data_IF_399375936414
#
_entry.id   IF_399375936414
#
_cell.length_a   1.000
_cell.length_b   1.000
_cell.length_c   1.000
_cell.angle_alpha   90.00
_cell.angle_beta   90.00
_cell.angle_gamma   90.00
#
_symmetry.space_group_name_H-M   'P 1'
#
loop_
_entity.id
_entity.type
_entity.pdbx_description
1 polymer ?
#
# COMPACT_ATOMS: atom_id res chain seq x y z
N UNK A 1 34.78 12.92 -22.49
CA UNK A 1 33.71 13.72 -22.04
C UNK A 1 32.65 13.08 -20.88
N UNK A 2 32.37 13.39 -19.99
CA UNK A 2 32.24 12.77 -18.87
C UNK A 2 30.53 13.22 -18.77
N UNK A 3 29.61 12.27 -19.24
CA UNK A 3 27.90 12.34 -19.01
C UNK A 3 27.60 12.05 -17.62
N UNK A 4 28.13 13.16 -16.72
CA UNK A 4 27.52 12.76 -15.34
C UNK A 4 25.78 14.02 -15.46
N UNK A 5 24.85 12.96 -15.67
CA UNK A 5 23.41 13.25 -15.82
C UNK A 5 23.15 12.62 -14.43
N UNK A 6 24.04 12.67 -13.63
CA UNK A 6 23.04 12.10 -12.13
C UNK A 6 21.94 12.59 -11.96
N UNK A 7 20.82 11.99 -11.63
CA UNK A 7 19.99 12.06 -11.17
C UNK A 7 19.82 12.58 -10.14
N UNK A 8 19.18 14.17 -10.30
CA UNK A 8 19.41 15.22 -9.10
C UNK A 8 17.58 14.91 -8.48
N UNK A 9 17.76 15.61 -6.91
CA UNK A 9 16.77 15.12 -6.80
C UNK A 9 15.69 16.20 -6.65
N UNK A 10 15.89 17.46 -7.27
CA UNK A 10 15.66 18.80 -7.80
C UNK A 10 14.50 18.13 -9.29
N UNK A 11 15.44 17.36 -10.54
CA UNK A 11 14.81 16.78 -11.80
C UNK A 11 13.68 16.12 -11.31
N UNK A 12 13.91 15.19 -10.06
CA UNK A 12 12.82 13.97 -9.88
C UNK A 12 11.45 15.30 -9.49
N UNK A 13 11.25 16.08 -8.38
CA UNK A 13 10.93 17.05 -7.62
C UNK A 13 10.29 17.86 -8.78
N UNK A 14 10.98 17.84 -9.78
CA UNK A 14 9.86 19.05 -10.95
C UNK A 14 9.37 17.86 -12.02
N UNK A 15 9.80 16.82 -12.34
CA UNK A 15 9.14 15.68 -13.38
C UNK A 15 7.39 15.21 -12.53
N UNK A 16 7.86 15.21 -11.31
CA UNK A 16 6.78 15.16 -10.50
C UNK A 16 5.81 15.86 -10.61
N UNK A 17 5.47 16.71 -10.65
CA UNK A 17 4.68 17.86 -10.65
C UNK A 17 3.61 17.65 -11.84
N UNK A 18 3.60 16.97 -13.14
CA UNK A 18 2.83 17.55 -13.90
C UNK A 18 2.93 15.52 -14.24
N UNK A 19 2.85 14.52 -13.09
CA UNK A 19 2.28 12.81 -13.27
C UNK A 19 1.24 13.19 -13.25
N UNK A 20 1.02 12.19 -14.83
CA UNK A 20 -0.33 11.76 -14.73
C UNK A 20 -1.27 10.49 -13.81
N UNK A 21 -2.22 10.86 -13.56
CA UNK A 21 -2.66 10.18 -12.03
C UNK A 21 -2.72 10.93 -10.26
N UNK A 22 -1.68 11.25 -9.97
CA UNK A 22 -1.12 12.36 -8.58
C UNK A 22 -2.93 12.75 -8.26
N UNK A 23 -3.81 12.94 -9.11
CA UNK A 23 -5.29 13.24 -8.67
C UNK A 23 -5.90 11.63 -8.26
N UNK A 24 -5.61 10.87 -8.58
CA UNK A 24 -5.85 9.77 -8.08
C UNK A 24 -5.28 9.39 -6.78
N UNK A 25 -4.09 9.63 -6.63
CA UNK A 25 -2.98 10.01 -4.93
C UNK A 25 -3.87 10.59 -4.42
N UNK A 26 -4.15 11.72 -4.71
CA UNK A 26 -4.60 12.96 -3.43
C UNK A 26 -6.33 12.42 -3.46
N UNK A 27 -6.69 12.04 -4.03
CA UNK A 27 -8.16 11.36 -3.96
C UNK A 27 -8.28 10.15 -2.99
N UNK A 28 -7.86 9.77 -3.08
CA UNK A 28 -7.38 8.22 -1.90
C UNK A 28 -6.94 8.74 -0.40
N UNK A 29 -5.72 9.72 -0.48
CA UNK A 29 -5.12 10.45 0.65
C UNK A 29 -6.06 11.15 1.03
N UNK A 30 -6.96 12.13 0.43
CA UNK A 30 -7.93 12.94 0.97
C UNK A 30 -9.12 11.89 1.58
N UNK A 31 -9.55 11.00 0.91
CA UNK A 31 -10.96 10.33 1.32
C UNK A 31 -10.08 9.35 2.79
N UNK A 32 -8.89 8.82 2.55
CA UNK A 32 -8.53 8.45 4.08
C UNK A 32 -8.26 9.75 5.18
N UNK A 33 -8.13 10.76 4.69
CA UNK A 33 -8.30 11.80 5.87
C UNK A 33 -9.26 12.39 6.33
N UNK A 34 -9.75 12.59 5.32
CA UNK A 34 -11.56 12.71 5.65
C UNK A 34 -12.25 11.72 6.48
N UNK A 35 -12.01 10.35 6.68
CA UNK A 35 -12.86 9.32 7.09
C UNK A 35 -11.92 10.01 8.84
N UNK A 36 -10.78 9.41 9.02
CA UNK A 36 -10.14 9.91 9.82
C UNK A 36 -10.62 10.81 10.48
N UNK A 37 -10.30 12.16 10.17
CA UNK A 37 -11.01 13.25 10.82
C UNK A 37 -12.16 12.97 11.28
N UNK A 38 -13.32 12.49 10.63
CA UNK A 38 -14.52 12.16 11.18
C UNK A 38 -14.23 11.50 12.10
N UNK A 39 -13.75 10.36 12.51
CA UNK A 39 -13.66 9.40 13.58
C UNK A 39 -12.75 9.99 15.01
N UNK A 40 -11.68 10.88 14.12
CA UNK A 40 -11.17 11.86 15.36
C UNK A 40 -11.76 12.68 16.29
N UNK A 41 -13.08 13.19 15.78
CA UNK A 41 -13.35 14.39 16.01
C UNK A 41 -14.69 13.83 16.92
N UNK A 42 -15.24 12.51 16.45
CA UNK A 42 -16.05 11.64 17.75
C UNK A 42 -15.30 10.98 18.80
N UNK A 43 -14.06 11.02 18.37
CA UNK A 43 -13.33 10.51 19.83
C UNK A 43 -13.45 11.65 20.44
N UNK A 44 -13.16 12.43 20.51
CA UNK A 44 -12.99 14.13 21.54
C UNK A 44 -14.49 14.82 21.45
N UNK A 45 -15.37 13.66 21.04
CA UNK A 45 -17.27 14.01 21.79
C UNK A 45 -17.39 15.29 20.86
N UNK A 46 -16.59 16.21 19.77
CA UNK A 46 -17.45 17.01 19.12
C UNK A 46 -18.47 17.01 17.42
N UNK A 47 -18.32 15.38 17.91
CA UNK A 47 -19.23 15.00 16.55
C UNK A 47 -19.86 13.75 17.04
N UNK A 48 -21.34 13.23 17.03
CA UNK A 48 -21.91 12.25 17.65
C UNK A 48 -21.94 11.06 16.58
N UNK A 49 -22.27 9.88 16.62
CA UNK A 49 -22.53 9.26 18.38
C UNK A 49 -20.91 9.02 18.15
N UNK A 50 -20.50 9.20 19.84
CA UNK A 50 -18.71 8.74 20.43
C UNK A 50 -18.07 7.69 20.37
N UNK A 51 -19.42 6.91 19.40
CA UNK A 51 -19.26 5.43 19.13
C UNK A 51 -18.69 5.12 17.85
N UNK A 52 -18.66 6.57 17.25
CA UNK A 52 -18.62 6.52 15.66
C UNK A 52 -17.26 5.84 14.82
N UNK A 53 -15.90 5.59 15.39
CA UNK A 53 -14.95 4.34 15.51
C UNK A 53 -15.15 3.13 15.41
N UNK A 54 -16.05 2.43 16.19
CA UNK A 54 -16.20 1.33 16.57
C UNK A 54 -17.27 0.90 15.58
N UNK A 55 -18.28 1.82 15.13
CA UNK A 55 -19.37 1.07 13.95
C UNK A 55 -17.94 1.36 12.69
N UNK A 56 -17.06 2.20 12.56
CA UNK A 56 -16.61 2.50 11.51
C UNK A 56 -15.95 0.88 10.78
N UNK A 57 -15.53 0.58 12.14
CA UNK A 57 -14.45 -0.76 12.41
C UNK A 57 -15.57 -2.12 12.37
N UNK A 58 -16.80 -1.91 13.16
CA UNK A 58 -17.66 -2.87 13.06
C UNK A 58 -18.03 -3.09 11.53
N UNK A 59 -18.49 -1.99 10.97
CA UNK A 59 -18.97 -2.22 9.43
C UNK A 59 -17.80 -2.13 8.09
N UNK A 60 -16.90 -1.73 8.48
CA UNK A 60 -15.71 -1.83 7.21
C UNK A 60 -14.59 -2.10 7.84
N UNK A 61 -13.97 -2.34 8.51
CA UNK A 61 -12.82 -3.35 9.07
C UNK A 61 -13.19 -4.72 8.58
N UNK A 62 -11.56 -5.16 8.47
CA UNK A 62 -11.58 -6.46 8.09
C UNK A 62 -11.59 -7.75 9.05
N UNK A 63 -12.84 -8.47 9.19
CA UNK A 63 -13.08 -9.67 10.37
C UNK A 63 -12.86 -10.64 10.02
N UNK A 64 -11.87 -11.66 10.47
CA UNK A 64 -11.84 -13.06 9.41
C UNK A 64 -13.12 -13.66 10.34
N UNK A 65 -14.09 -13.13 11.12
CA UNK A 65 -14.89 -14.27 11.43
C UNK A 65 -15.69 -14.35 10.34
N UNK A 66 -16.20 -13.17 10.03
CA UNK A 66 -17.15 -12.95 8.81
C UNK A 66 -16.93 -14.22 7.27
N UNK A 67 -15.68 -14.83 6.96
CA UNK A 67 -15.48 -15.87 6.38
C UNK A 67 -15.56 -17.14 7.15
N UNK A 68 -15.93 -17.01 8.08
CA UNK A 68 -16.44 -18.46 9.27
C UNK A 68 -17.69 -18.66 9.43
N UNK A 69 -17.74 -18.34 10.31
CA UNK A 69 -19.75 -18.60 11.58
C UNK A 69 -19.97 -17.19 11.69
N UNK A 70 -19.50 -16.23 11.73
CA UNK A 70 -19.83 -14.38 11.98
C UNK A 70 -21.29 -14.24 10.94
N UNK A 71 -22.41 -13.49 11.55
CA UNK A 71 -23.27 -12.83 10.81
C UNK A 71 -22.91 -11.89 10.54
N UNK A 72 -22.83 -11.37 8.97
CA UNK A 72 -22.54 -9.67 8.92
C UNK A 72 -23.21 -9.47 9.14
N UNK A 73 -23.18 -7.82 9.44
CA UNK A 73 -24.38 -6.49 9.81
C UNK A 73 -24.94 -6.24 8.10
N UNK A 74 -24.54 -6.47 7.44
CA UNK A 74 -24.97 -6.15 6.07
C UNK A 74 -24.71 -7.16 4.80
N UNK A 75 -25.85 -7.19 3.67
CA UNK A 75 -25.37 -9.02 2.93
C UNK A 75 -24.05 -9.32 2.24
N UNK A 76 -23.34 -7.99 2.21
CA UNK A 76 -22.51 -7.71 1.13
C UNK A 76 -20.70 -7.64 2.09
N UNK A 77 -21.01 -7.49 3.53
CA UNK A 77 -19.95 -7.35 4.43
C UNK A 77 -18.75 -7.87 3.92
N UNK A 78 -18.94 -9.67 3.89
CA UNK A 78 -17.52 -10.15 3.92
C UNK A 78 -16.90 -10.15 2.71
N UNK A 79 -17.41 -9.25 1.93
CA UNK A 79 -16.46 -9.29 0.27
C UNK A 79 -16.61 -7.77 0.46
N UNK A 80 -17.13 -6.65 0.52
CA UNK A 80 -16.64 -5.06 1.25
C UNK A 80 -15.53 -4.96 1.84
N UNK A 81 -15.44 -6.22 3.35
CA UNK A 81 -14.09 -5.51 3.79
C UNK A 81 -13.09 -5.85 3.28
N UNK A 82 -12.86 -6.65 1.96
CA UNK A 82 -11.03 -6.56 1.45
C UNK A 82 -11.18 -5.46 0.36
N UNK A 83 -11.91 -4.38 0.61
CA UNK A 83 -11.50 -3.34 0.21
C UNK A 83 -11.82 -1.89 1.27
N UNK A 84 -12.61 -2.05 1.86
CA UNK A 84 -12.89 -1.22 3.06
C UNK A 84 -12.49 -1.07 3.94
N UNK A 85 -11.69 -2.19 4.25
CA UNK A 85 -10.49 -1.80 5.04
C UNK A 85 -9.21 -0.94 5.65
N UNK A 86 -8.76 -0.82 4.19
CA UNK A 86 -8.08 -0.52 3.52
C UNK A 86 -8.07 1.19 3.41
N UNK A 87 -9.73 2.09 4.24
CA UNK A 87 -9.15 3.54 4.00
C UNK A 87 -9.25 3.26 5.63
N UNK A 88 -9.86 3.17 6.29
CA UNK A 88 -10.14 3.11 7.93
C UNK A 88 -8.59 2.72 8.30
N UNK A 89 -8.29 3.99 9.43
CA UNK A 89 -7.24 3.72 10.13
C UNK A 89 -7.24 3.73 11.70
N UNK A 90 -6.32 3.58 12.56
CA UNK A 90 -6.53 3.43 13.96
C UNK A 90 -5.52 4.10 14.30
N UNK A 91 -5.76 6.06 13.99
CA UNK A 91 -5.29 6.78 14.51
C UNK A 91 -4.39 7.91 13.61
N UNK A 92 -4.57 8.92 13.94
CA UNK A 92 -3.81 10.27 13.58
C UNK A 92 -1.75 9.33 12.80
N UNK A 93 -1.56 9.23 13.75
CA UNK A 93 0.03 8.86 13.15
C UNK A 93 0.05 7.53 12.19
N UNK A 94 -1.16 6.75 12.52
CA UNK A 94 -0.88 5.29 11.44
C UNK A 94 -1.19 5.70 10.23
N UNK A 95 -2.49 7.03 10.16
CA UNK A 95 -2.92 7.73 8.68
C UNK A 95 -1.74 8.17 8.19
N UNK A 96 -1.03 8.89 8.86
CA UNK A 96 0.14 9.93 8.55
C UNK A 96 1.16 9.18 7.60
N UNK A 97 1.64 7.94 8.49
CA UNK A 97 2.67 6.95 7.94
C UNK A 97 2.36 6.74 6.73
N UNK A 98 0.80 5.54 6.59
CA UNK A 98 0.10 5.29 5.57
C UNK A 98 0.06 6.38 4.32
N UNK A 99 -0.21 7.42 4.82
CA UNK A 99 -0.35 8.73 3.27
C UNK A 99 0.69 9.15 2.79
N UNK A 100 1.88 9.28 3.32
CA UNK A 100 3.38 9.58 3.36
C UNK A 100 3.88 8.73 2.35
N UNK A 101 3.79 7.48 2.63
CA UNK A 101 4.09 6.05 2.22
C UNK A 101 3.35 6.09 0.73
N UNK A 102 1.86 5.85 0.67
CA UNK A 102 1.20 5.88 -0.50
C UNK A 102 1.85 7.45 -1.72
N UNK A 103 1.62 8.39 -1.10
CA UNK A 103 2.21 9.47 -1.94
C UNK A 103 4.19 9.46 -2.46
N UNK A 104 4.47 8.41 -2.00
CA UNK A 104 5.72 8.13 -2.39
C UNK A 104 5.96 6.79 -3.36
N UNK A 105 5.84 6.12 -2.85
CA UNK A 105 5.76 4.48 -3.50
C UNK A 105 4.74 4.65 -4.49
N UNK A 106 3.42 5.29 -4.32
CA UNK A 106 2.09 5.62 -5.36
C UNK A 106 2.59 6.16 -6.66
N UNK A 107 3.75 7.11 -6.70
CA UNK A 107 4.40 8.30 -7.44
C UNK A 107 5.63 7.84 -8.25
N UNK A 108 6.35 7.06 -7.56
CA UNK A 108 7.26 5.55 -8.48
C UNK A 108 6.35 4.42 -9.12
N UNK A 109 5.28 4.15 -8.54
CA UNK A 109 4.85 2.96 -9.38
C UNK A 109 4.21 3.87 -10.85
N UNK A 110 3.40 5.04 -10.50
CA UNK A 110 2.75 5.63 -11.49
C UNK A 110 4.24 5.93 -12.72
N UNK A 111 5.21 6.32 -12.28
CA UNK A 111 5.90 6.75 -13.15
C UNK A 111 6.91 5.51 -13.74
N UNK A 112 6.88 4.28 -13.06
CA UNK A 112 6.91 2.94 -13.77
C UNK A 112 6.00 2.95 -14.60
N UNK A 113 4.84 2.67 -14.24
CA UNK A 113 3.52 1.88 -15.07
C UNK A 113 2.35 2.07 -15.53
N UNK A 114 2.68 3.20 -15.20
CA UNK A 114 1.66 4.53 -15.83
C UNK A 114 0.02 4.39 -14.57
N UNK A 115 -0.92 5.13 -14.51
CA UNK A 115 -1.75 5.41 -13.61
C UNK A 115 -2.76 3.86 -13.83
N UNK A 116 -3.02 3.33 -14.77
CA UNK A 116 -3.26 1.74 -15.20
C UNK A 116 -2.96 0.70 -14.66
N UNK A 117 -1.42 0.81 -14.40
CA UNK A 117 -0.41 -0.36 -13.85
C UNK A 117 -0.74 -0.23 -12.88
N UNK A 118 -0.48 1.34 -11.90
CA UNK A 118 -1.17 1.84 -10.50
C UNK A 118 -2.32 1.16 -10.04
N UNK A 119 -3.17 1.38 -10.79
CA UNK A 119 -4.25 0.64 -10.06
C UNK A 119 -4.34 -0.19 -10.19
N UNK A 120 -4.09 -1.48 -10.86
CA UNK A 120 -3.92 -2.80 -11.17
C UNK A 120 -3.30 -3.20 -9.80
N UNK A 121 -2.19 -2.54 -9.55
CA UNK A 121 -1.41 -3.05 -7.97
C UNK A 121 -1.87 -3.10 -7.15
N UNK A 122 -2.38 -1.57 -6.97
CA UNK A 122 -3.32 -1.07 -5.60
C UNK A 122 -3.87 -1.87 -5.29
N UNK A 123 -5.19 -2.23 -6.59
CA UNK A 123 -6.47 -3.17 -6.17
C UNK A 123 -5.73 -4.23 -5.77
N UNK A 124 -4.84 -5.58 -6.55
CA UNK A 124 -4.56 -6.47 -5.99
C UNK A 124 -3.91 -6.49 -5.01
N UNK A 125 -3.15 -5.43 -4.52
CA UNK A 125 -1.93 -5.75 -3.23
C UNK A 125 -3.57 -5.46 -2.20
N UNK A 126 -4.54 -4.67 -2.10
CA UNK A 126 -5.09 -4.37 -1.14
C UNK A 126 -6.53 -5.64 -0.79
N UNK A 127 -6.58 -6.45 -1.95
CA UNK A 127 -7.20 -7.60 -2.05
C UNK A 127 -6.25 -8.54 -0.92
N UNK A 128 -4.85 -8.83 -1.62
CA UNK A 128 -3.79 -9.83 -1.17
C UNK A 128 -3.55 -9.22 0.21
N UNK A 129 -3.58 -8.43 1.21
CA UNK A 129 -3.61 -8.19 2.04
C UNK A 129 -4.45 -8.57 2.77
N UNK A 130 -5.53 -8.47 2.13
CA UNK A 130 -6.71 -9.13 3.22
C UNK A 130 -6.92 -10.21 3.05
N UNK A 131 -6.64 -10.97 2.26
CA UNK A 131 -6.06 -12.97 1.92
C UNK A 131 -5.17 -13.20 2.83
N UNK A 132 -3.97 -12.39 2.82
CA UNK A 132 -3.39 -13.17 3.78
C UNK A 132 -3.50 -12.63 5.33
N UNK A 133 -4.16 -11.72 5.45
CA UNK A 133 -4.65 -11.76 7.13
C UNK A 133 -6.14 -12.70 7.60
N UNK A 134 -6.83 -12.62 6.81
CA UNK A 134 -7.55 -14.22 6.20
C UNK A 134 -7.29 -15.42 6.81
N UNK A 135 -6.04 -15.22 6.32
CA UNK A 135 -5.30 -17.43 6.14
C UNK A 135 -4.32 -17.30 7.26
N UNK A 136 -3.72 -16.20 7.56
CA UNK A 136 -2.76 -16.23 8.37
C UNK A 136 -2.60 -15.48 10.04
N UNK A 137 -3.97 -14.87 10.30
CA UNK A 137 -4.68 -14.25 11.37
C UNK A 137 -5.07 -15.45 12.34
N UNK A 138 -4.31 -15.38 13.35
CA UNK A 138 -4.88 -16.72 14.45
C UNK A 138 -5.97 -15.82 15.31
N UNK A 139 -6.22 -14.75 15.64
CA UNK A 139 -7.32 -13.66 16.13
C UNK A 139 -8.44 -13.72 15.63
N UNK A 140 -9.41 -12.86 16.08
CA UNK A 140 -10.63 -12.40 15.48
C UNK A 140 -10.79 -10.98 15.85
N UNK A 141 -9.68 -10.37 15.49
CA UNK A 141 -9.87 -8.85 15.61
C UNK A 141 -9.81 -8.30 14.47
N UNK A 142 -10.63 -6.71 14.08
CA UNK A 142 -10.46 -6.44 13.20
C UNK A 142 -9.22 -5.45 12.50
N UNK A 143 -8.62 -6.27 11.48
CA UNK A 143 -7.67 -5.25 10.61
C UNK A 143 -8.02 -4.03 9.76
N UNK A 144 -7.50 -2.80 10.15
CA UNK A 144 -7.34 -1.86 9.25
C UNK A 144 -6.27 -1.11 8.31
N UNK A 145 -6.54 -0.37 7.78
CA UNK A 145 -4.96 0.41 7.19
C UNK A 145 -5.05 0.30 5.87
N UNK A 146 -4.24 1.58 4.84
CA UNK A 146 -3.80 1.16 3.33
C UNK A 146 -3.03 0.10 3.33
N UNK A 147 -1.98 0.04 4.46
CA UNK A 147 -0.47 -0.63 4.19
C UNK A 147 -0.52 -1.96 3.73
N UNK A 148 -1.68 -3.00 3.99
CA UNK A 148 -1.49 -3.94 2.78
C UNK A 148 -1.27 -3.73 1.25
N UNK A 149 -2.03 -2.32 1.27
CA UNK A 149 -1.88 -2.28 -0.57
C UNK A 149 -0.25 -1.54 -0.30
N UNK A 150 0.15 -1.16 0.30
CA UNK A 150 1.57 -0.27 0.56
C UNK A 150 2.53 -1.06 0.64
N UNK A 151 2.69 -2.40 1.01
CA UNK A 151 3.49 -2.90 0.95
C UNK A 151 3.43 -3.89 -0.26
N UNK A 152 2.45 -3.96 -1.05
CA UNK A 152 2.11 -4.08 -2.46
C UNK A 152 2.90 -3.57 -3.39
N UNK A 153 2.64 -1.93 -3.32
CA UNK A 153 3.21 -1.56 -3.96
C UNK A 153 4.91 -1.66 -3.84
N UNK A 154 5.29 -1.61 -2.50
CA UNK A 154 7.06 -1.76 -2.53
C UNK A 154 7.42 -3.28 -2.58
N UNK A 155 6.43 -4.25 -3.17
CA UNK A 155 6.71 -5.88 -3.38
C UNK A 155 7.02 -5.27 -4.86
N UNK A 156 5.81 -4.68 -5.59
CA UNK A 156 5.93 -4.48 -6.27
C UNK A 156 7.27 -3.70 -7.35
N UNK A 157 7.82 -2.56 -6.76
CA UNK A 157 9.17 -2.15 -7.14
C UNK A 157 9.69 -3.24 -6.81
N UNK A 158 10.05 -3.49 -5.61
CA UNK A 158 11.61 -4.55 -5.83
C UNK A 158 11.04 -5.42 -6.61
N UNK A 159 10.25 -6.36 -7.35
CA UNK A 159 9.97 -7.35 -8.31
C UNK A 159 10.76 -6.63 -9.63
N UNK A 160 10.79 -5.26 -9.77
CA UNK A 160 10.66 -4.57 -10.96
C UNK A 160 12.26 -4.32 -10.95
N UNK A 161 12.37 -3.97 -9.74
CA UNK A 161 14.25 -3.63 -9.41
C UNK A 161 14.88 -4.99 -9.35
N UNK A 162 14.40 -6.14 -9.12
CA UNK A 162 14.74 -7.95 -9.31
C UNK A 162 15.16 -8.20 -10.48
N UNK A 163 13.87 -7.52 -11.17
CA UNK A 163 13.74 -8.51 -13.09
C UNK A 163 15.06 -7.01 -13.79
N UNK A 164 15.49 -6.24 -13.29
CA UNK A 164 15.92 -5.14 -14.32
C UNK A 164 17.71 -5.20 -13.81
N UNK A 165 18.17 -5.71 -12.66
CA UNK A 165 19.09 -6.31 -11.91
C UNK A 165 19.86 -7.58 -12.59
N UNK A 166 18.61 -8.63 -12.81
CA UNK A 166 18.63 -10.00 -13.17
C UNK A 166 19.07 -9.20 -14.65
N UNK A 167 18.53 -9.30 -15.74
CA UNK A 167 18.62 -8.47 -17.12
C UNK A 167 19.55 -7.87 -17.22
N UNK A 168 20.42 -7.36 -16.35
CA UNK A 168 21.69 -6.03 -16.55
C UNK A 168 22.82 -7.02 -16.03
N UNK A 169 22.52 -8.44 -15.29
CA UNK A 169 24.23 -9.23 -14.29
C UNK A 169 24.10 -8.41 -13.46
N UNK A 170 23.58 -7.71 -12.85
CA UNK A 170 23.85 -6.54 -11.67
C UNK A 170 23.58 -7.35 -10.25
N UNK A 171 24.49 -7.45 -9.50
CA UNK A 171 24.58 -7.84 -7.87
C UNK A 171 23.38 -7.59 -7.49
N UNK A 172 22.67 -8.83 -6.90
CA UNK A 172 21.25 -8.60 -6.45
C UNK A 172 20.88 -8.66 -4.57
N UNK A 173 22.61 -7.50 -4.36
CA UNK A 173 22.62 -7.71 -2.17
C UNK A 173 21.33 -6.64 -2.31
N UNK A 174 21.29 -5.35 -3.07
CA UNK A 174 20.61 -4.24 -3.11
C UNK A 174 19.07 -4.59 -2.80
N UNK A 175 18.49 -5.78 -3.62
CA UNK A 175 16.98 -6.08 -3.22
C UNK A 175 16.82 -6.90 -1.84
N UNK A 176 18.07 -7.66 -1.62
CA UNK A 176 17.51 -8.79 -0.73
C UNK A 176 17.86 -7.65 0.63
N UNK A 177 18.64 -6.47 0.26
CA UNK A 177 18.74 -5.90 1.81
C UNK A 177 17.65 -5.10 2.03
N UNK A 178 16.60 -4.71 1.09
CA UNK A 178 15.62 -3.58 1.00
C UNK A 178 14.52 -4.46 1.54
N UNK A 179 14.60 -5.75 1.13
CA UNK A 179 13.15 -6.47 1.38
C UNK A 179 13.87 -7.35 3.16
N UNK A 180 14.80 -7.33 3.25
CA UNK A 180 15.45 -7.53 5.09
C UNK A 180 15.20 -6.40 5.72
N UNK A 181 15.41 -5.06 5.30
CA UNK A 181 14.70 -3.50 5.99
C UNK A 181 13.49 -3.60 6.52
N UNK A 182 12.73 -4.46 4.50
CA UNK A 182 10.94 -4.00 5.44
C UNK A 182 10.81 -5.28 6.65
N UNK A 183 11.23 -5.89 6.40
CA UNK A 183 10.74 -7.33 7.54
C UNK A 183 11.48 -7.06 8.93
N UNK A 184 12.60 -6.13 9.08
CA UNK A 184 13.58 -5.49 9.86
C UNK A 184 12.21 -4.36 10.73
N UNK A 185 11.79 -3.58 9.84
CA UNK A 185 10.67 -2.65 9.87
C UNK A 185 9.17 -3.10 10.87
N UNK A 186 8.64 -4.46 9.83
CA UNK A 186 7.57 -4.66 10.38
C UNK A 186 7.59 -5.69 11.37
N UNK A 187 9.38 -6.22 11.62
CA UNK A 187 9.10 -6.60 13.53
C UNK A 187 9.60 -5.82 14.34
N UNK A 188 9.95 -4.77 13.97
CA UNK A 188 10.32 -3.75 14.94
C UNK A 188 8.85 -3.05 15.36
N UNK A 189 8.11 -2.71 14.21
CA UNK A 189 6.65 -2.25 14.52
C UNK A 189 5.58 -3.10 15.15
N UNK A 190 5.86 -4.16 14.75
CA UNK A 190 5.11 -5.40 15.37
C UNK A 190 5.37 -4.92 17.27
N UNK A 191 6.54 -5.58 17.49
CA UNK A 191 7.41 -5.73 19.08
C UNK A 191 6.25 -4.35 19.23
N UNK A 192 6.92 -3.31 19.11
CA UNK A 192 6.52 -1.98 19.78
C UNK A 192 4.87 -1.51 19.43
N UNK A 193 4.17 -2.42 19.05
CA UNK A 193 2.72 -2.27 19.00
C UNK A 193 2.14 -3.24 20.22
N UNK A 194 3.08 -4.24 20.42
CA UNK A 194 2.68 -5.39 21.39
C UNK A 194 2.03 -6.65 21.16
N UNK A 195 2.62 -6.67 19.27
CA UNK A 195 1.83 -7.70 18.58
C UNK A 195 0.79 -7.07 18.06
N UNK A 196 0.18 -6.10 18.18
CA UNK A 196 -1.03 -5.64 17.27
C UNK A 196 -1.23 -5.19 16.17
N UNK A 197 0.24 -5.75 15.41
CA UNK A 197 0.42 -5.00 14.15
C UNK A 197 -0.10 -6.19 13.22
N UNK A 198 -0.93 -5.53 12.17
CA UNK A 198 -1.66 -7.02 11.44
C UNK A 198 0.01 -7.33 10.38
N UNK A 199 0.83 -8.03 10.80
CA UNK A 199 1.83 -8.17 9.65
C UNK A 199 1.74 -9.06 8.63
N UNK A 200 0.53 -10.37 8.83
CA UNK A 200 -0.08 -10.90 7.83
C UNK A 200 -0.77 -10.08 6.68
N UNK A 201 -1.32 -8.79 6.94
CA UNK A 201 -1.38 -7.69 5.72
C UNK A 201 -0.53 -7.60 4.92
N UNK A 202 0.29 -7.22 5.60
CA UNK A 202 1.97 -6.57 5.09
C UNK A 202 2.45 -7.62 3.94
N UNK A 203 3.00 -8.75 4.39
CA UNK A 203 2.85 -10.08 3.74
C UNK A 203 2.28 -10.12 2.60
N UNK A 204 0.85 -10.44 3.03
CA UNK A 204 -0.22 -10.87 1.88
C UNK A 204 -0.43 -10.11 0.76
N UNK A 205 0.02 -8.49 1.51
CA UNK A 205 0.14 -7.58 0.15
C UNK A 205 1.22 -7.59 -0.59
N UNK A 206 2.41 -7.54 -0.10
CA UNK A 206 3.88 -7.10 -0.50
C UNK A 206 3.54 -9.19 -1.73
N UNK A 207 4.01 -10.19 -1.14
CA UNK A 207 3.78 -11.11 -2.05
C UNK A 207 2.21 -10.90 -3.36
N UNK A 208 1.19 -10.26 -3.03
CA UNK A 208 0.11 -10.11 -4.16
C UNK A 208 0.75 -9.27 -4.76
N UNK A 209 1.60 -7.90 -4.38
CA UNK A 209 2.20 -6.74 -5.63
C UNK A 209 3.48 -7.50 -6.51
N UNK A 210 4.10 -7.77 -5.82
CA UNK A 210 5.79 -8.74 -6.43
C UNK A 210 4.75 -9.73 -7.32
N UNK A 211 4.19 -10.66 -7.14
CA UNK A 211 3.42 -11.23 -8.24
C UNK A 211 2.62 -10.57 -9.91
N UNK A 212 1.90 -9.52 -8.86
CA UNK A 212 1.27 -8.56 -9.62
C UNK A 212 2.08 -7.70 -10.75
N UNK A 213 3.48 -7.58 -9.95
CA UNK A 213 4.39 -6.53 -10.62
C UNK A 213 5.12 -7.57 -12.06
N UNK A 214 4.90 -8.78 -11.79
CA UNK A 214 5.74 -9.57 -12.39
C UNK A 214 4.96 -9.75 -13.92
N UNK A 215 3.50 -9.44 -13.89
CA UNK A 215 2.48 -9.55 -14.73
C UNK A 215 1.98 -8.74 -15.53
N UNK A 216 2.94 -7.26 -14.83
CA UNK A 216 2.52 -5.77 -15.38
C UNK A 216 4.02 -5.29 -16.24
N UNK A 217 3.74 -5.38 -17.76
CA UNK A 217 5.20 -5.13 -18.31
C UNK A 217 5.40 -3.41 -17.93
N UNK A 218 6.96 -3.43 -17.31
CA UNK A 218 7.24 -1.96 -16.34
C UNK A 218 7.29 -1.46 -18.08
N UNK A 219 7.24 0.29 -18.24
CA UNK A 219 7.82 0.83 -19.11
C UNK A 219 9.72 1.29 -18.86
N UNK A 220 10.72 0.89 -19.84
CA UNK A 220 11.50 1.19 -19.90
C UNK A 220 12.07 2.55 -19.47
N UNK A 221 12.67 2.50 -18.13
CA UNK A 221 13.45 3.35 -17.48
C UNK A 221 14.07 4.53 -19.00
N UNK A 222 14.36 4.08 -20.09
CA UNK A 222 15.15 4.98 -20.89
C UNK A 222 14.11 4.87 -22.00
N UNK A 223 13.54 6.01 -22.89
CA UNK A 223 13.19 5.72 -23.98
C UNK A 223 14.34 5.46 -24.96
N UNK A 224 13.93 4.01 -25.98
CA UNK A 224 14.81 3.65 -26.44
C UNK A 224 15.01 4.86 -27.89
N UNK A 225 16.21 5.84 -28.08
CA UNK A 225 16.32 6.78 -28.78
C UNK A 225 16.54 5.66 -30.08
N UNK A 226 15.56 5.88 -30.15
CA UNK A 226 14.85 6.10 -32.05
C UNK A 226 15.75 6.38 -32.73
N UNK A 227 17.21 6.22 -33.38
CA UNK A 227 18.07 6.71 -33.59
C UNK A 227 17.63 6.67 -35.27
N UNK A 228 17.32 7.74 -35.43
CA UNK A 228 16.61 7.52 -37.18
C UNK A 228 17.44 7.33 -37.87
N UNK A 229 16.40 6.58 -38.85
CA UNK A 229 17.26 6.59 -40.13
C UNK A 229 16.90 7.50 -41.19
#
# INVERSE_FOLDING_TARGET
MTKDNAFSPATAFAAQKNTPGRSLLLVLIVVCCVLEGILQLSDLGLVQPERLRGMAYEYGGFWPGLLKDWNPNYTLQSYAMFVTYGFLHGGLIHLIVNMITLWSLGAAVILRVGLRGFSILYIASIFGGGAGYAVLAAGLQPMVGASGALFGLAGGLLAWMYVDRFTFQQGLLPVAQAVALLIALNMTMWWAMSGQLAWQTHFGGFVTGWITAMLIDPRPLYPEDKGGA
#
